data_IF_564814947550
#
_entry.id   IF_564814947550
#
_cell.length_a   1.000
_cell.length_b   1.000
_cell.length_c   1.000
_cell.angle_alpha   90.00
_cell.angle_beta   90.00
_cell.angle_gamma   90.00
#
_symmetry.space_group_name_H-M   'P 1'
#
loop_
_entity.id
_entity.type
_entity.pdbx_description
1 polymer ?
#
# COMPACT_ATOMS: atom_id res chain seq x y z
N UNK A 1 -16.86 12.81 -6.02
CA UNK A 1 -18.01 13.07 -5.38
C UNK A 1 -18.81 11.45 -5.37
N UNK A 2 -19.15 11.28 -4.18
CA UNK A 2 -20.10 9.78 -3.77
C UNK A 2 -21.32 9.79 -4.45
N UNK A 3 -21.19 8.52 -5.21
CA UNK A 3 -23.05 8.29 -5.94
C UNK A 3 -23.84 8.16 -4.64
N UNK A 4 -25.10 8.66 -4.97
CA UNK A 4 -26.38 8.31 -3.90
C UNK A 4 -26.86 7.17 -3.96
N UNK A 5 -27.12 6.02 -3.01
CA UNK A 5 -27.19 5.05 -3.50
C UNK A 5 -28.56 4.87 -2.36
N UNK A 6 -29.72 3.92 -3.53
CA UNK A 6 -30.99 3.96 -2.66
C UNK A 6 -31.17 2.24 -2.25
N UNK A 7 -30.15 1.26 -2.11
CA UNK A 7 -30.22 0.05 -1.78
C UNK A 7 -28.67 -0.17 -1.38
N UNK A 8 -28.50 -0.94 -0.67
CA UNK A 8 -27.37 -1.74 0.07
C UNK A 8 -26.95 -2.63 -1.53
N UNK A 9 -27.44 -3.22 -2.27
CA UNK A 9 -26.92 -3.81 -3.51
C UNK A 9 -26.03 -2.71 -4.14
N UNK A 10 -26.61 -1.48 -4.23
CA UNK A 10 -26.38 -0.81 -5.30
C UNK A 10 -24.50 0.07 -4.02
N UNK A 11 -24.61 0.00 -3.20
CA UNK A 11 -23.41 0.38 -2.46
C UNK A 11 -22.73 -0.42 -2.99
N UNK A 12 -23.15 -1.88 -2.26
CA UNK A 12 -21.89 -3.14 -2.78
C UNK A 12 -20.85 -2.95 -3.91
N UNK A 13 -22.45 -2.95 -5.47
CA UNK A 13 -21.60 -2.81 -6.29
C UNK A 13 -20.60 -1.22 -6.70
N UNK A 14 -20.86 -0.06 -6.02
CA UNK A 14 -19.53 0.92 -6.29
C UNK A 14 -18.85 0.18 -5.56
N UNK A 15 -18.23 -0.24 -4.50
CA UNK A 15 -17.31 -0.56 -3.24
C UNK A 15 -16.74 -1.41 -4.32
N UNK A 16 -16.93 -2.82 -5.08
CA UNK A 16 -16.85 -3.84 -5.86
C UNK A 16 -15.88 -3.26 -6.86
N UNK A 17 -16.77 -2.26 -7.71
CA UNK A 17 -15.73 -1.59 -8.50
C UNK A 17 -14.48 -0.43 -8.19
N UNK A 18 -14.96 0.00 -7.11
CA UNK A 18 -13.46 0.59 -5.95
C UNK A 18 -12.62 -0.50 -6.05
N UNK A 19 -12.95 -1.34 -5.14
CA UNK A 19 -11.81 -2.50 -5.08
C UNK A 19 -11.09 -2.96 -6.64
N UNK A 20 -11.88 -3.13 -7.75
CA UNK A 20 -11.01 -3.11 -8.80
C UNK A 20 -9.65 -2.40 -8.68
N UNK A 21 -10.21 -1.45 -8.75
CA UNK A 21 -9.02 0.16 -8.95
C UNK A 21 -8.19 0.05 -7.76
N UNK A 22 -8.45 -0.47 -6.59
CA UNK A 22 -7.25 -0.60 -5.32
C UNK A 22 -6.18 -1.88 -5.91
N UNK A 23 -7.13 -2.57 -6.08
CA UNK A 23 -6.06 -3.93 -6.28
C UNK A 23 -5.33 -3.44 -8.00
N UNK A 24 -5.81 -2.73 -8.43
CA UNK A 24 -4.78 -2.52 -9.80
C UNK A 24 -3.95 -1.77 -9.36
N UNK A 25 -3.86 -0.41 -8.50
CA UNK A 25 -3.14 0.29 -7.85
C UNK A 25 -2.32 -0.61 -7.19
N UNK A 26 -2.70 -1.21 -6.20
CA UNK A 26 -1.59 -2.33 -5.25
C UNK A 26 -0.59 -3.69 -6.46
N UNK A 27 -0.87 -3.99 -7.30
CA UNK A 27 -0.27 -4.26 -8.41
C UNK A 27 0.64 -3.37 -8.84
N UNK A 28 0.49 -2.19 -9.23
CA UNK A 28 1.42 -0.72 -9.70
C UNK A 28 2.26 -0.69 -8.42
N UNK A 29 1.68 -0.71 -7.61
CA UNK A 29 2.57 -0.06 -6.66
C UNK A 29 3.40 -1.55 -5.80
N UNK A 30 3.07 -2.80 -5.88
CA UNK A 30 4.44 -3.81 -5.80
C UNK A 30 5.20 -4.31 -6.60
N UNK A 31 4.74 -3.91 -8.16
CA UNK A 31 5.53 -3.74 -9.14
C UNK A 31 6.56 -2.63 -9.36
N UNK A 32 6.44 -1.44 -8.67
CA UNK A 32 7.58 -0.59 -8.45
C UNK A 32 8.31 -0.87 -7.10
N UNK A 33 7.86 -1.59 -6.06
CA UNK A 33 8.68 -2.22 -4.78
C UNK A 33 9.19 -3.04 -4.93
N UNK A 34 9.05 -3.66 -6.02
CA UNK A 34 9.79 -5.20 -6.44
C UNK A 34 11.27 -4.08 -7.12
N UNK A 35 10.87 -3.36 -7.89
CA UNK A 35 12.65 -2.37 -8.58
C UNK A 35 13.17 -1.71 -7.69
N UNK A 36 12.19 -1.56 -6.63
CA UNK A 36 13.43 -0.53 -5.40
C UNK A 36 13.90 -1.64 -4.80
N UNK A 37 13.66 -3.17 -4.81
CA UNK A 37 14.36 -4.02 -4.30
C UNK A 37 15.80 -3.92 -4.65
N UNK A 38 15.82 -3.96 -5.60
CA UNK A 38 17.44 -4.20 -6.27
C UNK A 38 18.35 -3.23 -6.51
N UNK A 39 17.79 -2.11 -5.25
CA UNK A 39 18.72 -0.97 -4.96
C UNK A 39 19.17 -1.59 -3.53
N UNK A 40 18.51 -2.01 -2.71
CA UNK A 40 18.77 -2.43 -1.29
C UNK A 40 19.43 -3.63 -1.00
N UNK A 41 20.60 -3.24 -0.03
CA UNK A 41 21.95 -3.83 0.26
C UNK A 41 21.40 -4.82 1.41
N UNK A 42 20.51 -4.29 2.33
CA UNK A 42 20.77 -5.37 3.36
C UNK A 42 19.18 -5.49 3.85
N UNK A 43 18.79 -6.14 5.02
CA UNK A 43 17.15 -5.86 5.22
C UNK A 43 16.96 -5.05 5.96
N UNK A 44 17.99 -3.98 6.85
CA UNK A 44 17.58 -2.82 7.74
C UNK A 44 16.69 -1.97 6.34
N UNK A 45 17.44 -1.87 4.67
CA UNK A 45 17.26 -1.10 3.66
C UNK A 45 15.95 -1.49 2.97
N UNK A 46 15.52 -2.76 3.54
CA UNK A 46 13.70 -3.47 2.65
C UNK A 46 12.73 -2.76 3.51
N UNK A 47 13.59 -3.22 5.20
CA UNK A 47 12.71 -1.99 6.39
C UNK A 47 12.21 -1.02 5.97
N UNK A 48 13.58 -0.34 5.85
CA UNK A 48 13.29 1.24 5.80
C UNK A 48 12.41 2.47 6.66
N UNK A 49 12.46 2.01 8.02
CA UNK A 49 11.27 2.73 8.55
C UNK A 49 11.46 4.19 8.86
N UNK A 50 12.24 4.64 8.18
CA UNK A 50 12.24 6.37 8.02
C UNK A 50 11.34 6.32 6.89
N UNK A 51 11.20 6.07 5.72
CA UNK A 51 10.66 5.90 4.54
C UNK A 51 9.26 5.75 4.99
N UNK A 52 9.43 4.56 5.69
CA UNK A 52 7.66 4.25 6.25
C UNK A 52 7.00 5.48 6.80
N UNK A 53 7.71 6.44 7.65
CA UNK A 53 6.79 7.41 8.11
C UNK A 53 6.64 8.33 7.46
N UNK A 54 7.57 8.65 6.64
CA UNK A 54 7.46 9.61 5.67
C UNK A 54 6.47 9.68 4.39
N UNK A 55 5.85 8.53 4.41
CA UNK A 55 4.94 7.67 3.56
C UNK A 55 3.77 8.17 4.20
N UNK A 56 3.76 8.03 5.59
CA UNK A 56 2.28 7.73 6.38
C UNK A 56 1.76 9.45 6.58
N UNK A 57 3.25 9.95 7.20
CA UNK A 57 2.93 11.36 7.07
C UNK A 57 2.32 12.14 5.52
N UNK A 58 2.81 11.41 4.26
CA UNK A 58 2.44 11.97 3.33
C UNK A 58 0.76 11.55 2.96
N UNK A 59 0.27 10.73 3.21
CA UNK A 59 -0.70 9.59 3.16
C UNK A 59 -1.69 10.23 4.08
N UNK A 60 -1.16 10.95 5.26
CA UNK A 60 -2.46 11.10 5.86
C UNK A 60 -2.63 12.68 5.82
N UNK A 61 -1.97 13.58 4.60
CA UNK A 61 -2.38 14.62 4.26
C UNK A 61 -3.16 14.36 3.23
N UNK A 62 -3.11 13.13 2.41
CA UNK A 62 -3.18 13.42 1.23
C UNK A 62 -5.05 12.63 1.51
N UNK A 63 -5.21 12.14 2.44
CA UNK A 63 -6.40 12.11 3.37
C UNK A 63 -7.44 12.54 3.15
N UNK A 64 -6.64 14.02 4.26
CA UNK A 64 -7.22 15.34 4.56
C UNK A 64 -8.24 16.04 3.41
N UNK A 65 -7.04 16.11 1.88
CA UNK A 65 -7.08 16.38 0.78
C UNK A 65 -8.63 15.69 0.27
N UNK A 66 -8.74 14.62 0.04
CA UNK A 66 -9.34 13.75 -0.31
C UNK A 66 -10.96 13.39 0.58
N UNK A 67 -10.79 13.84 1.77
CA UNK A 67 -12.06 14.08 2.43
C UNK A 67 -11.83 12.27 2.83
N UNK A 68 -11.13 11.83 3.21
CA UNK A 68 -10.98 10.55 4.01
C UNK A 68 -10.70 10.78 5.51
N UNK A 69 -10.61 9.80 6.13
CA UNK A 69 -10.24 9.65 7.47
C UNK A 69 -8.63 9.50 7.48
N UNK A 70 -7.92 10.33 7.92
CA UNK A 70 -6.43 10.23 8.35
C UNK A 70 -5.71 9.20 9.22
N UNK A 71 -6.73 8.55 10.20
CA UNK A 71 -6.22 7.57 10.88
C UNK A 71 -6.54 5.90 10.02
N UNK A 72 -7.73 6.03 9.42
CA UNK A 72 -8.17 4.99 8.78
C UNK A 72 -7.00 4.73 7.40
N UNK A 73 -6.39 5.80 7.05
CA UNK A 73 -5.49 5.76 5.98
C UNK A 73 -4.12 5.00 6.24
N UNK A 74 -3.55 5.72 8.06
CA UNK A 74 -2.75 5.53 7.88
C UNK A 74 -2.71 4.19 8.33
N UNK A 75 -3.52 3.42 8.94
CA UNK A 75 -3.81 1.94 9.43
C UNK A 75 -4.02 0.85 8.10
N UNK A 76 -4.83 1.47 7.02
CA UNK A 76 -4.68 1.01 6.01
C UNK A 76 -2.94 0.64 5.40
N UNK A 77 -2.45 1.81 5.08
CA UNK A 77 -0.72 1.82 5.24
C UNK A 77 0.16 1.15 5.44
N UNK A 78 -0.13 1.20 6.68
CA UNK A 78 0.79 0.13 7.82
C UNK A 78 0.44 -1.02 7.48
N UNK A 79 -0.75 -1.68 7.30
CA UNK A 79 -0.76 -2.79 7.31
C UNK A 79 -0.04 -3.55 5.70
N UNK A 80 0.01 -2.43 4.49
CA UNK A 80 -0.36 -2.56 3.25
C UNK A 80 1.67 -2.52 3.02
N UNK A 81 1.91 -2.08 3.93
CA UNK A 81 3.38 -1.80 3.51
C UNK A 81 4.14 -3.06 4.39
N UNK A 82 3.34 -2.92 5.49
CA UNK A 82 4.00 -4.33 6.14
C UNK A 82 4.14 -5.31 5.15
N UNK A 83 2.66 -5.50 4.95
CA UNK A 83 2.74 -7.07 3.57
C UNK A 83 3.98 -6.75 2.88
N UNK A 84 4.05 -6.02 1.81
CA UNK A 84 4.82 -5.41 0.93
C UNK A 84 6.51 -5.81 1.58
N UNK A 85 6.65 -5.47 2.41
CA UNK A 85 8.36 -5.88 3.70
C UNK A 85 7.84 -7.12 3.65
N UNK A 86 7.06 -7.81 3.96
CA UNK A 86 7.61 -9.39 3.89
C UNK A 86 7.92 -9.73 2.71
N UNK A 87 7.25 -9.80 1.89
CA UNK A 87 7.00 -10.02 0.31
C UNK A 87 8.62 -9.63 -0.21
N UNK A 88 8.89 -8.60 -0.05
CA UNK A 88 10.12 -8.09 -0.42
C UNK A 88 11.51 -9.03 0.23
N UNK A 89 11.07 -8.61 1.55
CA UNK A 89 12.16 -9.79 2.09
C UNK A 89 12.57 -11.02 1.65
N UNK A 90 11.48 -11.86 1.54
CA UNK A 90 11.37 -13.32 0.95
C UNK A 90 11.99 -13.11 -0.15
N UNK A 91 12.10 -12.19 -1.28
CA UNK A 91 12.21 -12.09 -2.76
C UNK A 91 13.67 -11.80 -2.37
N UNK A 92 14.41 -11.06 -1.54
CA UNK A 92 15.81 -10.49 -1.27
C UNK A 92 16.37 -11.61 -0.23
N UNK A 93 15.58 -12.16 0.33
CA UNK A 93 16.49 -13.28 0.77
C UNK A 93 16.73 -14.28 -0.37
N UNK A 94 15.60 -14.62 -1.31
CA UNK A 94 16.17 -15.59 -2.81
C UNK A 94 17.08 -15.02 -3.13
N UNK A 95 17.16 -14.14 -3.36
CA UNK A 95 17.91 -13.47 -4.54
C UNK A 95 19.67 -13.03 -3.98
N UNK A 96 19.85 -12.92 -2.74
CA UNK A 96 21.21 -13.42 -1.98
C UNK A 96 21.89 -14.49 -2.04
N UNK A 97 21.32 -15.54 -1.87
CA UNK A 97 21.29 -17.07 -2.56
C UNK A 97 21.62 -17.57 -1.39
N UNK A 98 20.71 -17.45 -0.47
CA UNK A 98 20.54 -17.91 1.00
C UNK A 98 20.72 -18.82 0.17
N UNK A 99 21.36 -19.99 1.64
CA UNK A 99 21.78 -21.15 1.03
C UNK A 99 20.99 -22.07 2.27
#
# INVERSE_FOLDING_TARGET
MNPQCTSIEEVRQHIDHIDREVVALLAQRGNLVTQAAAFKKTTDDVRAPARVEQVITKVRGIAGECGASPEVVERVYRAMIAAFIEEELKTHSDLTGKS
#
